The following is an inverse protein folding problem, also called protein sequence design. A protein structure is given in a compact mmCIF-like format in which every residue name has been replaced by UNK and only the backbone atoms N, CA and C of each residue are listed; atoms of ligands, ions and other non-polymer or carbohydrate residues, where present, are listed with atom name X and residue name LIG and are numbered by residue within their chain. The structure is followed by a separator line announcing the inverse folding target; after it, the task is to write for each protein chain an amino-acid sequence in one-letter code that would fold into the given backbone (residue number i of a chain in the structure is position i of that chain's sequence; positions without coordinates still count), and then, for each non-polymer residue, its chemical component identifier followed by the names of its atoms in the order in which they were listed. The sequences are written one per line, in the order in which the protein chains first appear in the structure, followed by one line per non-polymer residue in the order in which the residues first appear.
data_IF_036561319849
#
_entry.id   IF_036561319849
#
_cell.length_a   1.000
_cell.length_b   1.000
_cell.length_c   1.000
_cell.angle_alpha   90.00
_cell.angle_beta   90.00
_cell.angle_gamma   90.00
#
_symmetry.space_group_name_H-M   'P 1'
#
loop_
_entity.id
_entity.type
_entity.pdbx_description
1 polymer ?
#
# COMPACT_ATOMS: atom_id res chain seq x y z
N UNK A 1 -12.09 -15.78 -1.26
CA UNK A 1 -12.18 -15.29 -2.39
C UNK A 1 -11.97 -13.67 -2.33
N UNK A 2 -11.59 -13.11 -2.73
CA UNK A 2 -11.04 -11.58 -2.91
C UNK A 2 -12.18 -10.80 -2.47
N UNK A 3 -12.05 -9.27 -2.07
CA UNK A 3 -13.50 -8.59 -1.80
C UNK A 3 -13.85 -8.39 -3.45
N UNK A 4 -14.88 -8.19 -3.47
CA UNK A 4 -15.20 -7.58 -5.18
C UNK A 4 -16.48 -6.18 -4.60
N UNK A 5 -16.75 -5.14 -5.37
CA UNK A 5 -17.89 -4.79 -5.40
C UNK A 5 -18.33 -4.65 -7.17
N UNK A 6 -19.90 -4.44 -6.54
CA UNK A 6 -21.01 -4.97 -7.77
C UNK A 6 -22.04 -3.11 -7.77
N UNK A 7 -22.20 -2.75 -8.69
CA UNK A 7 -22.61 -1.65 -9.08
C UNK A 7 -24.15 -1.46 -9.85
N UNK A 8 -24.88 -2.00 -9.59
CA UNK A 8 -26.17 -2.84 -10.42
C UNK A 8 -27.24 -1.82 -11.43
N UNK A 9 -27.12 -0.72 -11.59
CA UNK A 9 -27.47 0.52 -12.17
C UNK A 9 -26.63 1.33 -13.31
N UNK A 10 -25.02 0.46 -13.61
CA UNK A 10 -24.17 1.00 -14.52
C UNK A 10 -24.59 -0.20 -15.47
N UNK A 11 -25.21 0.44 -16.45
CA UNK A 11 -25.12 -0.66 -18.19
C UNK A 11 -24.20 -0.36 -19.06
N UNK A 12 -22.89 -0.11 -19.46
CA UNK A 12 -22.54 0.59 -20.15
C UNK A 12 -22.67 -0.27 -21.40
N UNK A 13 -22.70 -1.41 -21.62
CA UNK A 13 -23.52 -2.25 -22.85
C UNK A 13 -24.95 -2.32 -22.56
N UNK A 14 -25.56 -1.88 -23.86
CA UNK A 14 -27.25 -1.98 -23.79
C UNK A 14 -27.46 -3.08 -24.22
N UNK A 15 -26.83 -4.03 -25.06
CA UNK A 15 -26.81 -5.36 -25.51
C UNK A 15 -26.44 -6.57 -24.78
N UNK A 16 -25.82 -6.31 -23.25
CA UNK A 16 -25.35 -7.40 -22.49
C UNK A 16 -26.63 -7.97 -21.81
N UNK A 17 -26.63 -9.01 -21.77
CA UNK A 17 -27.75 -10.13 -21.51
C UNK A 17 -27.79 -11.02 -20.57
N UNK A 18 -26.47 -11.15 -19.89
CA UNK A 18 -26.27 -12.00 -18.78
C UNK A 18 -27.14 -11.36 -17.43
N UNK A 19 -26.47 -10.37 -16.99
CA UNK A 19 -27.02 -9.63 -15.93
C UNK A 19 -27.04 -7.90 -15.83
N UNK A 20 -27.67 -7.03 -14.86
CA UNK A 20 -27.26 -6.03 -15.15
C UNK A 20 -25.93 -5.72 -14.33
N UNK A 21 -25.42 -4.41 -14.37
CA UNK A 21 -24.37 -3.62 -13.44
C UNK A 21 -22.83 -4.21 -14.18
N UNK A 22 -21.81 -3.42 -13.15
CA UNK A 22 -20.65 -3.32 -13.53
C UNK A 22 -19.93 -3.89 -12.05
N UNK A 23 -18.48 -4.71 -12.42
CA UNK A 23 -17.72 -5.13 -10.91
C UNK A 23 -16.65 -4.68 -10.75
N UNK A 24 -16.11 -4.00 -10.06
CA UNK A 24 -15.10 -4.00 -9.27
C UNK A 24 -13.82 -4.59 -8.12
N UNK A 25 -12.77 -4.54 -8.24
CA UNK A 25 -12.29 -5.37 -7.02
C UNK A 25 -11.52 -4.36 -6.04
N UNK A 26 -11.73 -4.69 -4.56
CA UNK A 26 -11.90 -3.69 -3.92
C UNK A 26 -10.44 -4.47 -2.53
N UNK A 27 -10.56 -3.44 -1.81
CA UNK A 27 -9.30 -4.10 -0.88
C UNK A 27 -10.12 -3.95 0.89
N UNK A 28 -9.87 -5.15 1.42
CA UNK A 28 -9.73 -4.85 2.93
C UNK A 28 -9.15 -5.48 3.66
N UNK A 29 -9.02 -5.15 5.10
CA UNK A 29 -8.00 -5.63 6.27
C UNK A 29 -8.46 -5.86 7.23
N UNK A 30 -7.73 -6.72 7.85
CA UNK A 30 -7.99 -6.76 9.24
C UNK A 30 -7.24 -7.48 10.01
N UNK A 31 -6.55 -6.97 11.45
CA UNK A 31 -5.83 -7.51 12.33
C UNK A 31 -6.36 -8.36 13.08
N UNK A 32 -7.34 -8.96 13.32
CA UNK A 32 -8.22 -10.11 14.31
C UNK A 32 -8.99 -11.22 13.56
N UNK A 33 -8.86 -11.01 12.04
CA UNK A 33 -9.55 -12.05 11.21
C UNK A 33 -10.70 -11.71 11.27
N UNK A 34 -11.50 -11.13 12.03
CA UNK A 34 -12.96 -10.75 12.37
C UNK A 34 -13.76 -9.47 11.98
N UNK A 35 -12.88 -8.24 12.43
CA UNK A 35 -13.31 -7.46 12.12
C UNK A 35 -12.36 -6.97 10.55
N UNK A 36 -13.20 -6.10 9.72
CA UNK A 36 -12.83 -5.39 8.28
C UNK A 36 -12.80 -4.40 8.45
N UNK A 37 -11.74 -3.66 8.08
CA UNK A 37 -12.09 -2.36 7.56
C UNK A 37 -11.87 -2.17 6.16
N UNK A 38 -12.23 -1.04 5.36
CA UNK A 38 -12.57 -0.87 4.38
C UNK A 38 -12.03 0.61 4.17
N UNK A 39 -11.24 1.23 4.79
CA UNK A 39 -10.43 2.24 4.71
C UNK A 39 -10.36 3.15 3.75
N UNK A 40 -10.02 2.05 2.51
CA UNK A 40 -9.82 2.46 0.94
C UNK A 40 -10.90 1.96 -0.13
N UNK A 41 -11.71 3.09 -0.25
CA UNK A 41 -13.03 2.67 -1.15
C UNK A 41 -13.12 2.70 -2.64
N UNK A 42 -12.11 3.21 -2.71
CA UNK A 42 -11.83 3.07 -4.33
C UNK A 42 -10.65 1.57 -4.64
N UNK A 43 -11.71 1.81 -6.17
CA UNK A 43 -11.12 0.30 -6.42
C UNK A 43 -9.57 -0.12 -6.38
N UNK A 44 -9.32 -1.37 -6.17
CA UNK A 44 -8.07 -1.67 -5.74
C UNK A 44 -7.96 -2.38 -7.18
N UNK A 45 -8.27 -2.97 -7.48
CA UNK A 45 -8.07 -3.13 -9.27
C UNK A 45 -9.65 -2.82 -9.77
N UNK A 46 -9.00 -2.07 -11.19
CA UNK A 46 -10.34 -1.23 -11.93
C UNK A 46 -11.00 -2.44 -13.26
N UNK A 47 -11.37 -2.51 -13.86
CA UNK A 47 -12.10 -2.99 -14.99
C UNK A 47 -11.05 -2.82 -16.12
N UNK A 48 -10.39 -1.82 -16.28
CA UNK A 48 -9.25 -0.89 -17.33
C UNK A 48 -10.11 -0.56 -17.88
N UNK A 49 -8.88 -0.42 -19.01
CA UNK A 49 -9.41 0.24 -20.70
C UNK A 49 -9.97 -0.82 -21.61
N UNK A 50 -10.20 -2.45 -21.67
CA UNK A 50 -10.92 -3.26 -21.73
C UNK A 50 -12.34 -3.14 -21.65
N UNK A 51 -13.01 -2.12 -22.76
CA UNK A 51 -14.77 -2.59 -22.85
C UNK A 51 -15.28 -3.84 -22.41
N UNK A 52 -14.54 -4.81 -22.67
CA UNK A 52 -15.53 -6.57 -22.32
C UNK A 52 -15.15 -6.48 -21.09
N UNK A 53 -14.60 -5.65 -20.16
CA UNK A 53 -14.44 -5.76 -18.27
C UNK A 53 -15.65 -5.04 -18.17
N UNK A 54 -16.49 -4.17 -18.62
CA UNK A 54 -17.25 -3.60 -18.48
C UNK A 54 -18.69 -3.89 -18.24
N UNK A 55 -19.22 -5.17 -17.68
CA UNK A 55 -20.43 -5.82 -17.53
C UNK A 55 -19.82 -6.27 -15.77
N UNK A 56 -21.29 -7.76 -15.54
CA UNK A 56 -21.35 -7.66 -14.40
C UNK A 56 -20.11 -8.97 -14.38
N UNK A 57 -19.40 -9.23 -13.15
CA UNK A 57 -18.31 -9.93 -13.21
C UNK A 57 -16.71 -9.57 -14.59
N UNK A 58 -17.28 -9.02 -14.67
CA UNK A 58 -16.03 -8.69 -15.67
C UNK A 58 -14.75 -8.80 -15.72
N UNK A 59 -14.40 -8.53 -14.33
CA UNK A 59 -13.02 -8.94 -13.88
C UNK A 59 -13.52 -9.83 -12.30
N UNK A 60 -13.25 -10.35 -12.35
CA UNK A 60 -13.47 -11.13 -10.51
C UNK A 60 -12.01 -11.95 -10.60
N UNK A 61 -11.44 -12.02 -8.95
CA UNK A 61 -10.49 -12.53 -8.52
C UNK A 61 -10.46 -13.83 -7.65
N UNK A 62 -9.56 -14.61 -8.34
CA UNK A 62 -9.34 -15.89 -7.59
C UNK A 62 -9.14 -15.87 -6.29
N UNK A 63 -8.83 -17.23 -5.58
CA UNK A 63 -8.68 -17.75 -4.00
C UNK A 63 -6.51 -17.16 -4.23
N UNK A 64 -6.48 -16.41 -3.06
CA UNK A 64 -5.11 -16.31 -2.82
C UNK A 64 -4.43 -15.04 -3.27
N UNK A 65 -3.13 -14.87 -2.50
CA UNK A 65 -2.11 -13.63 -2.61
C UNK A 65 -0.56 -14.89 -2.46
N UNK A 66 0.03 -14.64 -3.29
CA UNK A 66 1.41 -15.58 -3.72
C UNK A 66 2.77 -14.89 -3.53
N UNK A 67 3.10 -14.99 -2.58
CA UNK A 67 4.46 -14.77 -2.87
C UNK A 67 5.07 -15.28 -3.92
N UNK A 68 5.57 -14.46 -4.82
CA UNK A 68 6.41 -15.58 -6.19
C UNK A 68 7.68 -14.91 -6.18
N UNK A 69 8.54 -13.71 -5.33
CA UNK A 69 9.97 -13.69 -5.15
C UNK A 69 9.88 -13.01 -4.15
N UNK A 70 10.91 -12.71 -3.14
CA UNK A 70 10.88 -11.71 -2.39
C UNK A 70 10.54 -10.23 -2.57
N UNK A 71 10.62 -9.86 -3.51
CA UNK A 71 9.88 -8.54 -4.30
C UNK A 71 8.78 -8.07 -4.39
N UNK A 72 7.89 -9.87 -4.98
CA UNK A 72 6.83 -9.94 -5.54
C UNK A 72 5.68 -10.67 -5.09
N UNK A 73 4.72 -10.08 -4.84
CA UNK A 73 3.56 -10.55 -4.98
C UNK A 73 2.47 -11.18 -6.04
N UNK A 74 1.65 -11.84 -6.23
CA UNK A 74 1.45 -12.56 -7.26
C UNK A 74 -0.49 -12.59 -7.12
N UNK A 75 -1.24 -12.42 -8.08
CA UNK A 75 -2.86 -12.38 -7.48
C UNK A 75 -3.21 -12.61 -9.06
N UNK A 76 -4.16 -13.47 -9.10
CA UNK A 76 -5.00 -14.09 -9.98
C UNK A 76 -6.40 -13.53 -10.57
N UNK A 77 -6.69 -13.13 -11.21
CA UNK A 77 -8.10 -12.81 -11.33
C UNK A 77 -8.70 -13.03 -13.05
N UNK A 78 -10.02 -13.33 -13.28
CA UNK A 78 -10.54 -13.37 -14.69
C UNK A 78 -10.70 -12.17 -15.17
N UNK A 79 -10.43 -12.24 -16.29
CA UNK A 79 -11.33 -11.03 -17.04
C UNK A 79 -12.05 -11.57 -18.33
N UNK A 80 -13.16 -10.61 -18.66
CA UNK A 80 -13.91 -11.09 -19.76
C UNK A 80 -14.66 -11.99 -19.28
N UNK A 81 -15.73 -11.85 -18.10
CA UNK A 81 -16.48 -13.11 -17.98
C UNK A 81 -17.52 -13.39 -19.34
N UNK A 82 -18.14 -14.59 -18.91
CA UNK A 82 -18.97 -14.94 -19.85
C UNK A 82 -18.77 -14.26 -21.75
N UNK A 83 -17.63 -13.68 -22.26
CA UNK A 83 -17.04 -13.92 -23.20
C UNK A 83 -16.36 -14.98 -23.91
N UNK A 84 -16.01 -15.29 -25.44
CA UNK A 84 -15.06 -16.04 -25.83
C UNK A 84 -13.48 -15.89 -25.34
N UNK A 85 -13.46 -14.71 -25.13
CA UNK A 85 -12.10 -13.90 -24.49
C UNK A 85 -11.59 -14.03 -23.23
N UNK A 86 -12.69 -14.57 -22.40
CA UNK A 86 -12.09 -15.03 -20.99
C UNK A 86 -10.97 -15.81 -21.12
N UNK A 87 -10.54 -15.25 -19.98
CA UNK A 87 -8.57 -15.55 -19.31
C UNK A 87 -8.59 -15.43 -17.99
N UNK A 88 -7.65 -16.16 -17.83
CA UNK A 88 -7.26 -15.76 -16.63
C UNK A 88 -5.81 -14.43 -16.53
N UNK A 89 -5.21 -13.79 -16.01
CA UNK A 89 -5.01 -12.56 -15.26
C UNK A 89 -4.29 -12.64 -14.20
N UNK A 90 -2.58 -12.60 -14.89
CA UNK A 90 -1.69 -12.48 -13.77
C UNK A 90 -1.59 -11.18 -13.00
N UNK A 91 -1.90 -10.76 -12.16
CA UNK A 91 -1.53 -9.37 -11.64
C UNK A 91 -0.11 -9.41 -10.33
N UNK A 92 0.55 -8.55 -10.37
CA UNK A 92 1.89 -8.53 -9.47
C UNK A 92 1.83 -7.25 -8.71
N UNK A 93 1.95 -7.36 -7.07
CA UNK A 93 2.42 -6.39 -6.52
C UNK A 93 3.95 -6.18 -5.91
N UNK A 94 4.43 -5.34 -5.80
CA UNK A 94 5.39 -5.90 -4.68
C UNK A 94 5.34 -6.07 -3.39
N UNK A 95 5.99 -6.88 -2.63
CA UNK A 95 5.43 -7.38 -1.24
C UNK A 95 4.89 -6.26 -0.25
N UNK A 96 4.32 -6.42 0.52
CA UNK A 96 3.37 -5.60 1.33
C UNK A 96 3.28 -4.08 0.76
N UNK A 97 3.04 -4.08 -0.74
CA UNK A 97 2.23 -3.43 -1.36
C UNK A 97 1.42 -3.21 -2.02
N UNK A 98 0.44 -3.15 -1.21
CA UNK A 98 -1.13 -3.18 -1.38
C UNK A 98 -1.88 -1.60 -1.25
N UNK A 99 -1.13 -1.11 -0.68
CA UNK A 99 -1.50 0.25 -0.51
C UNK A 99 -0.26 1.54 -0.06
N UNK A 100 -0.59 2.81 -0.15
CA UNK A 100 0.56 4.01 0.34
C UNK A 100 0.24 5.17 0.81
N UNK A 101 0.44 5.44 1.82
CA UNK A 101 0.39 6.62 2.05
C UNK A 101 1.73 7.28 1.01
N UNK A 102 1.21 8.39 0.42
CA UNK A 102 1.91 9.24 -0.75
C UNK A 102 1.82 10.39 -0.74
N UNK A 103 3.10 10.70 -1.62
CA UNK A 103 2.85 12.88 -1.60
C UNK A 103 3.47 13.15 -2.94
N UNK A 104 2.58 14.19 -3.57
CA UNK A 104 2.85 14.90 -4.83
C UNK A 104 4.18 15.38 -4.75
N UNK A 105 4.49 15.89 -6.39
CA UNK A 105 5.81 16.65 -5.79
C UNK A 105 5.75 17.84 -5.06
N UNK A 106 4.57 18.41 -4.38
CA UNK A 106 4.46 19.90 -3.41
C UNK A 106 4.78 19.14 -2.38
N UNK A 107 5.43 18.03 -1.95
CA UNK A 107 5.24 17.42 -0.75
C UNK A 107 4.11 16.82 0.26
N UNK A 108 4.48 16.32 1.24
CA UNK A 108 2.99 16.11 2.19
C UNK A 108 3.88 15.74 3.36
N UNK A 109 3.23 15.42 4.45
CA UNK A 109 3.39 14.57 5.43
C UNK A 109 2.88 14.27 6.55
N UNK A 110 3.22 13.26 7.63
CA UNK A 110 1.99 12.50 7.85
C UNK A 110 2.98 11.96 9.37
N UNK A 111 2.56 11.60 10.78
CA UNK A 111 2.58 11.15 11.70
C UNK A 111 1.63 10.16 12.50
N UNK A 112 2.17 9.28 12.81
CA UNK A 112 1.69 7.81 13.16
C UNK A 112 1.12 8.12 14.68
N UNK A 113 0.13 7.41 15.35
CA UNK A 113 -0.37 7.28 16.51
C UNK A 113 1.07 6.69 17.34
N UNK A 114 1.22 7.30 18.60
CA UNK A 114 2.24 6.49 19.51
C UNK A 114 2.02 5.15 19.22
N UNK A 115 3.34 4.27 19.42
CA UNK A 115 3.41 3.19 19.23
C UNK A 115 4.66 2.23 19.97
N UNK A 116 4.94 0.90 20.44
CA UNK A 116 6.30 0.46 20.95
C UNK A 116 6.53 -0.35 20.35
N UNK A 117 7.90 -0.54 19.61
CA UNK A 117 8.40 -1.80 19.28
C UNK A 117 9.64 -1.99 19.53
N UNK A 118 9.57 -3.75 19.04
CA UNK A 118 11.08 -4.70 19.82
C UNK A 118 12.08 -3.84 18.21
N UNK A 119 13.14 -4.43 18.43
CA UNK A 119 14.01 -4.36 17.34
C UNK A 119 15.06 -3.36 17.48
N UNK A 120 16.11 -3.03 16.88
CA UNK A 120 17.28 -2.14 16.86
C UNK A 120 17.15 -1.58 14.92
N UNK A 121 16.48 -1.71 14.62
CA UNK A 121 16.63 -1.22 12.95
C UNK A 121 15.52 -0.35 12.59
N UNK A 122 14.92 0.24 11.83
CA UNK A 122 13.93 0.70 11.29
C UNK A 122 14.22 0.76 10.27
N UNK A 123 13.16 -0.21 9.36
CA UNK A 123 12.54 -0.74 7.67
C UNK A 123 11.89 -0.10 6.79
N UNK A 124 11.91 0.87 5.88
CA UNK A 124 11.23 1.29 5.03
C UNK A 124 10.70 0.65 3.67
N UNK A 125 9.81 -0.25 3.54
CA UNK A 125 9.27 -0.25 1.73
C UNK A 125 8.93 0.90 1.66
N UNK A 126 9.28 1.10 0.17
CA UNK A 126 8.84 2.98 -0.37
C UNK A 126 9.54 3.21 -2.17
N UNK A 127 8.84 3.87 -2.60
CA UNK A 127 9.18 4.19 -3.67
C UNK A 127 9.06 5.65 -3.92
N UNK A 128 10.13 6.34 -4.87
CA UNK A 128 10.32 7.97 -5.31
C UNK A 128 10.22 7.80 -6.32
N UNK A 129 10.33 9.26 -6.97
CA UNK A 129 10.67 9.30 -8.14
C UNK A 129 12.21 9.85 -7.76
N UNK A 130 13.10 10.29 -9.10
CA UNK A 130 14.26 10.92 -9.09
C UNK A 130 14.47 12.00 -8.51
N UNK A 131 13.49 12.98 -8.30
CA UNK A 131 13.47 14.20 -7.45
C UNK A 131 12.80 14.10 -6.37
N UNK A 132 12.02 12.48 -5.92
CA UNK A 132 11.43 12.52 -4.56
C UNK A 132 12.51 12.21 -3.55
N UNK A 133 11.62 12.49 -2.13
CA UNK A 133 12.53 11.83 -0.95
C UNK A 133 11.91 11.73 0.05
N UNK A 134 12.33 10.73 0.85
CA UNK A 134 11.60 10.72 2.10
C UNK A 134 12.76 11.15 3.27
N UNK A 135 12.14 11.71 4.38
CA UNK A 135 12.56 12.05 5.60
C UNK A 135 11.87 11.44 6.78
N UNK A 136 12.55 10.80 7.87
CA UNK A 136 11.96 10.36 9.33
C UNK A 136 12.40 11.25 10.39
N UNK A 137 11.59 11.30 11.06
CA UNK A 137 11.60 11.66 12.88
C UNK A 137 10.77 11.02 13.20
N UNK A 138 11.93 10.54 14.51
CA UNK A 138 10.99 10.20 15.66
C UNK A 138 11.28 11.04 17.00
N UNK A 139 9.36 11.04 17.13
CA UNK A 139 9.17 11.40 18.15
C UNK A 139 8.82 10.69 19.86
N UNK A 140 8.87 11.68 20.83
CA UNK A 140 8.41 11.24 22.03
C UNK A 140 7.05 11.03 21.50
N UNK A 141 5.94 10.43 23.14
CA UNK A 141 4.51 10.21 22.55
C UNK A 141 4.20 12.11 22.63
N UNK A 142 4.24 12.63 23.48
CA UNK A 142 4.24 14.25 23.27
C UNK A 142 4.39 14.62 22.44
N UNK A 143 5.20 14.11 20.68
CA UNK A 143 5.06 14.49 19.59
C UNK A 143 6.68 15.78 19.19
N UNK A 144 7.49 15.75 20.75
CA UNK A 144 8.51 15.88 20.54
C UNK A 144 9.61 15.26 19.91
N UNK A 145 10.48 16.41 18.89
CA UNK A 145 11.73 15.16 18.18
C UNK A 145 12.71 14.68 19.25
N UNK A 146 13.16 13.50 19.04
CA UNK A 146 13.98 13.11 20.14
C UNK A 146 15.44 13.48 19.32
N UNK A 147 16.60 13.56 20.18
CA UNK A 147 17.84 13.71 20.01
C UNK A 147 19.06 13.50 18.80
N UNK A 148 18.84 13.29 18.10
CA UNK A 148 19.66 12.70 16.93
C UNK A 148 19.30 11.85 16.17
N UNK A 149 17.74 12.25 16.49
CA UNK A 149 16.66 11.41 15.39
C UNK A 149 15.57 12.70 14.66
N UNK A 150 15.78 13.74 15.02
CA UNK A 150 15.31 14.62 14.22
C UNK A 150 15.38 14.87 12.44
N UNK A 151 14.33 15.91 11.85
CA UNK A 151 14.45 16.12 10.61
C UNK A 151 15.97 16.47 9.73
N UNK A 152 16.37 17.21 10.35
CA UNK A 152 17.47 17.15 10.17
C UNK A 152 18.58 16.64 10.62
N UNK A 153 18.71 15.36 11.39
CA UNK A 153 19.43 14.64 11.40
C UNK A 153 19.48 13.22 10.30
N UNK A 154 18.44 13.65 9.48
CA UNK A 154 18.01 12.07 8.28
C UNK A 154 18.23 12.87 7.23
N UNK A 155 19.50 12.17 6.73
CA UNK A 155 19.92 12.94 5.10
C UNK A 155 18.32 12.11 4.02
N UNK A 156 17.87 12.60 3.19
CA UNK A 156 17.25 12.29 2.14
C UNK A 156 17.12 10.99 1.45
N UNK A 157 16.49 10.00 2.12
CA UNK A 157 16.03 9.16 1.34
C UNK A 157 15.81 8.95 -0.13
N UNK A 158 15.88 7.98 -0.96
CA UNK A 158 15.19 8.01 -2.34
C UNK A 158 15.53 6.73 -2.69
N UNK A 159 15.19 6.01 -3.98
CA UNK A 159 15.30 4.78 -4.57
C UNK A 159 13.99 3.95 -4.28
N UNK A 160 13.83 3.11 -4.93
CA UNK A 160 13.08 1.52 -4.34
C UNK A 160 13.06 0.09 -3.92
N UNK A 161 13.28 0.38 -2.30
CA UNK A 161 13.34 -1.04 -1.45
C UNK A 161 12.16 -1.51 -0.73
N UNK A 162 12.12 -2.85 -0.36
CA UNK A 162 11.07 -3.17 0.41
C UNK A 162 11.64 -3.37 1.97
N UNK A 163 12.32 -3.86 1.95
CA UNK A 163 13.21 -3.20 3.60
C UNK A 163 14.59 -2.17 3.62
N UNK A 164 14.51 -0.94 3.02
CA UNK A 164 14.95 -0.04 3.08
C UNK A 164 15.61 0.86 4.31
N UNK A 165 17.02 0.47 4.60
CA UNK A 165 17.09 0.86 6.47
C UNK A 165 16.88 2.60 6.02
N UNK A 166 16.41 2.93 7.67
CA UNK A 166 16.41 4.34 7.90
C UNK A 166 17.82 4.62 8.29
N UNK A 167 18.27 5.30 8.34
CA UNK A 167 19.54 5.74 9.38
C UNK A 167 19.78 7.41 9.52
N UNK A 168 19.70 8.03 11.06
CA UNK A 168 20.21 9.19 10.85
C UNK A 168 21.82 9.43 10.71
N UNK A 169 22.33 10.74 11.00
CA UNK A 169 23.60 11.04 11.19
C UNK A 169 24.51 10.42 11.78
N UNK A 170 24.03 10.35 12.90
CA UNK A 170 24.16 9.53 13.95
C UNK A 170 24.03 7.98 14.28
N UNK A 171 23.23 7.79 13.04
CA UNK A 171 23.44 5.79 12.79
C UNK A 171 22.07 5.30 12.63
N UNK A 172 21.44 4.30 12.57
CA UNK A 172 20.36 3.51 12.42
C UNK A 172 20.32 2.80 13.58
N UNK A 173 20.91 2.74 14.48
CA UNK A 173 20.68 1.71 15.97
C UNK A 173 19.54 2.52 16.69
N UNK A 174 17.92 2.39 16.74
CA UNK A 174 17.23 2.67 17.35
C UNK A 174 16.78 1.60 18.87
N UNK A 175 17.25 0.63 19.18
CA UNK A 175 17.26 -0.32 20.83
C UNK A 175 17.17 0.57 21.75
N UNK A 176 17.74 1.51 22.00
CA UNK A 176 17.80 2.34 22.89
C UNK A 176 16.19 2.86 23.42
N UNK A 177 15.08 2.82 22.24
CA UNK A 177 14.07 3.30 22.15
C UNK A 177 12.83 2.27 22.20
N UNK A 178 13.31 0.99 22.09
CA UNK A 178 12.44 -0.33 22.13
C UNK A 178 11.86 -0.41 23.36
N UNK A 179 10.64 -0.65 23.54
CA UNK A 179 9.58 -0.56 24.74
C UNK A 179 9.18 0.80 24.88
N UNK A 180 9.73 1.93 24.68
CA UNK A 180 9.31 3.33 24.45
C UNK A 180 8.32 3.66 23.88
N UNK A 181 7.05 3.85 23.83
CA UNK A 181 6.40 4.73 23.16
C UNK A 181 6.86 6.29 22.36
N UNK A 182 6.63 5.83 21.26
CA UNK A 182 7.48 7.23 20.25
C UNK A 182 6.21 6.96 19.01
N UNK A 183 6.03 8.34 18.25
CA UNK A 183 6.00 7.95 17.12
C UNK A 183 6.64 9.02 15.72
N UNK A 184 6.49 7.98 14.36
CA UNK A 184 6.82 8.39 13.43
C UNK A 184 6.54 9.70 12.61
N UNK A 185 7.28 10.41 12.63
CA UNK A 185 6.75 11.40 11.69
C UNK A 185 7.53 11.48 10.12
N UNK A 186 6.92 11.22 8.75
CA UNK A 186 7.36 11.28 7.60
C UNK A 186 7.08 12.52 6.51
N UNK A 187 8.03 12.99 6.10
CA UNK A 187 8.01 14.00 5.73
C UNK A 187 8.42 13.41 4.19
N UNK A 188 7.61 13.53 3.10
CA UNK A 188 7.42 12.75 1.66
C UNK A 188 7.29 14.28 0.17
N UNK A 189 8.61 14.07 -0.51
CA UNK A 189 7.96 14.14 -1.44
C UNK A 189 7.78 13.39 -2.98
N UNK A 190 6.97 13.60 -3.91
CA UNK A 190 6.95 12.53 -4.83
C UNK A 190 7.41 11.34 -4.68
N UNK A 191 6.94 10.71 -3.63
CA UNK A 191 7.21 9.20 -2.85
C UNK A 191 5.73 8.89 -2.61
N UNK A 192 5.98 7.40 -2.45
CA UNK A 192 4.97 6.78 -1.70
C UNK A 192 6.02 5.59 -0.50
N UNK A 193 5.26 5.52 0.65
CA UNK A 193 5.39 4.78 1.78
C UNK A 193 4.14 3.66 1.76
N UNK A 194 4.55 2.26 1.07
CA UNK A 194 3.80 1.21 1.31
C UNK A 194 3.69 0.23 3.13
N UNK A 195 4.92 0.26 3.72
CA UNK A 195 5.01 -0.04 5.17
C UNK A 195 6.19 0.02 5.79
N UNK A 196 6.33 0.38 7.13
CA UNK A 196 7.55 -0.11 7.75
C UNK A 196 7.49 -0.40 8.93
N UNK A 197 8.81 -1.50 9.18
CA UNK A 197 8.91 -2.46 10.40
C UNK A 197 9.89 -1.86 11.37
N UNK A 198 9.81 -2.65 12.50
CA UNK A 198 11.38 -2.84 13.52
C UNK A 198 12.20 -3.96 13.44
N UNK A 199 13.22 -4.05 12.96
CA UNK A 199 13.54 -5.61 13.18
C UNK A 199 15.02 -5.82 14.23
#
# INVERSE_FOLDING_TARGET
MFPSRFVHERTPDPDWTYDTGVSDIVFMSSRDGFKFNRSFMEAFIRPGSDFNNWHDRGIYFEVGILHTSDKEMTMYGMENAHLPTQRIRRYTLRTDGFVSVNASFKGGEFTTRPFTFNGSELELNYSTSAVGSIKVEIQDAEGHALPGFGLGDFPEKFGDEIDGKASWDEGGDVSALAGKAVRLRFVLKDADIYAFKFG
#
